data_IF_575644604477
#
_entry.id   IF_575644604477
#
_cell.length_a   1.000
_cell.length_b   1.000
_cell.length_c   1.000
_cell.angle_alpha   90.00
_cell.angle_beta   90.00
_cell.angle_gamma   90.00
#
_symmetry.space_group_name_H-M   'P 1'
#
loop_
_entity.id
_entity.type
_entity.pdbx_description
1 polymer ?
#
# COMPACT_ATOMS: atom_id res chain seq x y z
N UNK A 1 19.15 1.23 21.03
CA UNK A 1 17.47 1.26 21.05
C UNK A 1 16.01 0.20 20.10
N UNK A 2 15.95 -0.27 20.87
CA UNK A 2 15.63 -1.68 20.39
C UNK A 2 14.34 -1.19 18.79
N UNK A 3 14.63 -1.61 17.92
CA UNK A 3 13.94 -1.99 17.04
C UNK A 3 12.80 -2.57 17.17
N UNK A 4 11.32 -1.51 17.32
CA UNK A 4 9.99 -1.77 17.88
C UNK A 4 9.07 -2.61 16.49
N UNK A 5 9.71 -2.72 15.52
CA UNK A 5 8.96 -4.22 14.74
C UNK A 5 8.64 -5.03 15.92
N UNK A 6 7.50 -5.24 15.29
CA UNK A 6 6.84 -6.98 15.89
C UNK A 6 7.47 -7.39 15.45
N UNK A 7 8.02 -8.87 16.00
CA UNK A 7 8.89 -10.07 15.25
C UNK A 7 7.51 -10.47 15.22
N UNK A 8 6.35 -10.41 14.19
CA UNK A 8 5.77 -11.45 13.82
C UNK A 8 6.00 -12.96 12.97
N UNK A 9 5.38 -13.64 13.96
CA UNK A 9 6.14 -15.11 12.98
C UNK A 9 5.50 -15.01 11.76
N UNK A 10 6.42 -15.66 10.59
CA UNK A 10 6.61 -15.68 9.16
C UNK A 10 4.85 -16.23 9.16
N UNK A 11 4.03 -16.91 9.96
CA UNK A 11 3.30 -17.93 9.52
C UNK A 11 1.73 -17.04 9.11
N UNK A 12 2.04 -16.14 8.51
CA UNK A 12 0.90 -15.60 7.59
C UNK A 12 0.62 -16.58 6.27
N UNK A 13 1.55 -16.97 6.10
CA UNK A 13 1.26 -18.14 4.86
C UNK A 13 -0.65 -18.59 4.64
N UNK A 14 -1.09 -18.77 5.58
CA UNK A 14 -2.76 -19.31 5.41
C UNK A 14 -3.77 -17.87 5.22
N UNK A 15 -3.36 -16.41 5.01
CA UNK A 15 -3.62 -15.50 4.63
C UNK A 15 -2.55 -14.68 3.11
N UNK A 16 -2.01 -15.22 3.17
CA UNK A 16 -1.39 -14.67 1.65
C UNK A 16 -2.22 -15.20 0.82
N UNK A 17 -2.42 -14.30 -0.07
CA UNK A 17 -2.76 -14.47 -1.39
C UNK A 17 -1.87 -14.51 -2.48
N UNK A 18 -1.76 -14.89 -3.72
CA UNK A 18 -0.62 -14.88 -4.51
C UNK A 18 -1.50 -14.93 -6.09
N UNK A 19 -2.53 -15.03 -6.23
CA UNK A 19 -3.36 -15.71 -7.59
C UNK A 19 -3.76 -14.03 -7.81
N UNK A 20 -3.49 -13.67 -9.03
CA UNK A 20 -3.88 -12.43 -10.04
C UNK A 20 -5.39 -12.14 -9.26
N UNK A 21 -5.91 -12.83 -9.76
CA UNK A 21 -7.48 -13.10 -9.78
C UNK A 21 -8.17 -12.65 -8.34
N UNK A 22 -7.61 -13.57 -7.14
CA UNK A 22 -8.08 -13.33 -5.87
C UNK A 22 -7.66 -12.00 -5.57
N UNK A 23 -6.00 -11.35 -5.75
CA UNK A 23 -5.76 -9.89 -5.50
C UNK A 23 -6.80 -8.92 -6.14
N UNK A 24 -7.16 -9.25 -7.39
CA UNK A 24 -7.70 -8.03 -7.84
C UNK A 24 -9.37 -8.11 -7.56
N UNK A 25 -9.78 -9.37 -6.71
CA UNK A 25 -10.89 -9.26 -6.04
C UNK A 25 -11.09 -8.56 -4.80
N UNK A 26 -10.14 -8.93 -3.72
CA UNK A 26 -9.97 -7.76 -2.58
C UNK A 26 -9.97 -7.16 -3.18
N UNK A 27 -8.94 -6.07 -3.64
CA UNK A 27 -9.01 -4.85 -4.52
C UNK A 27 -10.13 -4.00 -4.86
N UNK A 28 -11.02 -4.96 -5.33
CA UNK A 28 -12.45 -4.66 -5.99
C UNK A 28 -13.17 -4.27 -4.54
N UNK A 29 -13.08 -5.20 -3.24
CA UNK A 29 -14.30 -5.41 -2.83
C UNK A 29 -13.69 -3.77 -1.37
N UNK A 30 -12.67 -3.26 -1.75
CA UNK A 30 -12.31 -2.39 -0.84
C UNK A 30 -12.68 -1.11 -1.74
N UNK A 31 -12.78 -1.01 -3.04
CA UNK A 31 -13.23 0.38 -3.75
C UNK A 31 -14.58 0.26 -3.56
N UNK A 32 -15.70 -1.19 -3.65
CA UNK A 32 -16.84 -0.92 -3.59
C UNK A 32 -17.05 -0.61 -2.00
N UNK A 33 -16.28 -1.13 -1.01
CA UNK A 33 -16.59 -0.99 0.03
C UNK A 33 -16.31 0.87 0.70
N UNK A 34 -15.65 1.64 0.08
CA UNK A 34 -15.29 2.94 0.39
C UNK A 34 -14.12 2.61 1.59
N UNK A 35 -13.40 1.64 1.76
CA UNK A 35 -12.51 1.30 2.59
C UNK A 35 -10.89 2.14 2.71
N UNK A 36 -11.06 2.29 4.34
CA UNK A 36 -9.92 3.37 4.71
C UNK A 36 -8.66 2.38 4.56
N UNK A 37 -7.65 2.84 4.12
CA UNK A 37 -6.21 2.17 4.01
C UNK A 37 -5.44 3.45 5.14
N UNK A 38 -3.84 2.96 5.34
CA UNK A 38 -2.97 3.22 5.67
C UNK A 38 -1.54 3.20 4.28
N UNK A 39 -1.16 4.29 4.25
CA UNK A 39 0.11 3.97 3.15
C UNK A 39 1.19 4.11 4.09
N UNK A 40 1.88 3.42 3.88
CA UNK A 40 3.27 3.61 4.69
C UNK A 40 4.28 4.11 3.59
N UNK A 41 5.21 4.81 3.67
CA UNK A 41 6.37 5.47 2.85
C UNK A 41 7.80 5.79 3.23
N UNK A 42 8.70 5.61 2.45
CA UNK A 42 9.93 6.49 3.48
C UNK A 42 10.39 5.41 4.63
N UNK A 43 11.57 6.01 5.36
CA UNK A 43 11.68 5.32 6.53
C UNK A 43 10.90 5.57 7.57
N UNK A 44 11.23 4.75 8.39
CA UNK A 44 10.26 3.86 9.55
C UNK A 44 9.38 5.45 10.31
N UNK A 45 8.06 5.37 10.15
CA UNK A 45 6.89 6.49 10.59
C UNK A 45 6.28 7.16 9.89
N UNK A 46 6.70 7.21 8.32
CA UNK A 46 5.79 8.37 7.33
C UNK A 46 4.33 7.27 7.06
N UNK A 47 3.51 8.06 7.25
CA UNK A 47 2.61 7.18 6.54
C UNK A 47 1.02 8.35 6.40
N UNK A 48 0.23 8.28 5.20
CA UNK A 48 -0.77 8.67 5.01
C UNK A 48 -1.79 7.71 4.85
N UNK A 49 -3.06 8.56 5.35
CA UNK A 49 -4.52 7.81 5.65
C UNK A 49 -4.89 8.21 4.08
N UNK A 50 -5.63 6.85 3.06
CA UNK A 50 -5.96 7.46 1.85
C UNK A 50 -7.19 6.21 1.57
N UNK A 51 -7.43 6.08 0.44
CA UNK A 51 -8.33 5.09 0.24
C UNK A 51 -7.84 4.54 -1.24
N UNK A 52 -8.33 3.34 -2.03
CA UNK A 52 -8.43 2.76 -3.04
C UNK A 52 -9.70 3.06 -4.10
N UNK A 53 -9.79 4.17 -4.72
CA UNK A 53 -10.10 5.03 -5.60
C UNK A 53 -10.27 3.92 -6.70
N UNK A 54 -9.41 3.26 -7.53
CA UNK A 54 -9.33 2.66 -9.23
C UNK A 54 -8.65 1.68 -9.12
N UNK A 55 -8.70 0.91 -9.98
CA UNK A 55 -8.06 -0.43 -10.37
C UNK A 55 -8.29 -0.76 -11.68
N UNK A 56 -6.99 -0.06 -12.78
CA UNK A 56 -6.15 -0.74 -13.91
C UNK A 56 -5.56 -2.16 -13.98
N UNK A 57 -6.91 -3.10 -14.20
CA UNK A 57 -6.13 -4.80 -14.26
C UNK A 57 -5.51 -4.79 -15.18
N UNK A 58 -5.86 -4.63 -16.24
CA UNK A 58 -4.90 -4.63 -17.60
C UNK A 58 -3.51 -4.23 -17.58
N UNK A 59 -2.85 -2.39 -16.49
CA UNK A 59 -2.04 -1.82 -16.72
C UNK A 59 -1.41 -2.41 -15.50
N UNK A 60 -2.28 -2.89 -14.19
CA UNK A 60 -1.49 -3.38 -13.18
C UNK A 60 -1.52 -2.16 -12.02
N UNK A 61 -1.81 -1.01 -12.83
CA UNK A 61 -2.52 -0.07 -12.00
C UNK A 61 -3.39 0.49 -10.63
N UNK A 62 -3.30 1.29 -9.48
CA UNK A 62 -3.98 1.64 -9.33
C UNK A 62 -4.06 3.06 -8.54
N UNK A 63 -5.13 3.90 -8.52
CA UNK A 63 -5.70 5.50 -7.97
C UNK A 63 -5.58 5.22 -6.70
N UNK A 64 -4.90 5.80 -5.60
CA UNK A 64 -5.23 6.38 -4.52
C UNK A 64 -5.52 7.70 -4.16
N UNK A 65 -6.30 7.92 -3.15
CA UNK A 65 -7.00 9.18 -2.88
C UNK A 65 -6.16 10.09 -1.87
N UNK A 66 -6.42 10.93 -2.59
CA UNK A 66 -5.25 12.34 -2.37
C UNK A 66 -5.74 13.20 -0.75
N UNK A 67 -5.18 12.51 -0.03
CA UNK A 67 -5.49 13.27 1.50
C UNK A 67 -5.36 14.92 1.46
N UNK A 68 -5.96 15.21 2.59
CA UNK A 68 -6.48 16.52 3.23
C UNK A 68 -4.74 17.33 3.21
N UNK A 69 -3.60 16.69 3.45
CA UNK A 69 -2.69 17.27 3.73
C UNK A 69 -1.51 17.29 2.74
N UNK A 70 -1.24 18.10 2.02
CA UNK A 70 -0.74 18.65 0.68
C UNK A 70 1.01 18.18 1.19
N UNK A 71 1.26 18.58 2.18
CA UNK A 71 3.27 18.52 2.62
C UNK A 71 3.08 16.80 2.91
N UNK A 72 2.21 16.19 2.83
CA UNK A 72 1.97 14.66 3.30
C UNK A 72 2.27 13.97 1.77
N UNK A 73 0.81 14.41 1.06
CA UNK A 73 0.71 13.87 -0.15
C UNK A 73 2.17 14.12 -1.29
N UNK A 74 2.92 15.53 -1.05
CA UNK A 74 3.68 15.76 -2.19
C UNK A 74 5.22 15.10 -1.57
N UNK A 75 5.17 14.67 -0.19
CA UNK A 75 6.31 13.59 0.05
C UNK A 75 5.81 12.28 -0.45
N UNK A 76 4.89 12.15 -0.45
CA UNK A 76 4.13 10.66 -1.13
C UNK A 76 4.72 10.47 -2.69
N UNK A 77 4.70 11.70 -3.91
CA UNK A 77 5.12 11.50 -4.97
C UNK A 77 6.31 11.36 -4.96
N UNK A 78 7.23 12.19 -4.51
CA UNK A 78 8.77 12.55 -3.86
C UNK A 78 9.08 11.70 -3.99
N UNK A 79 8.68 10.75 -2.85
CA UNK A 79 8.99 9.23 -2.57
C UNK A 79 8.93 8.50 -3.82
N UNK A 80 9.95 8.38 -4.60
CA UNK A 80 10.88 7.36 -5.49
C UNK A 80 11.09 6.22 -4.58
N UNK A 81 10.37 4.82 -5.68
CA UNK A 81 10.65 3.88 -4.72
C UNK A 81 11.83 3.73 -5.45
N UNK A 82 13.22 3.98 -4.52
CA UNK A 82 14.62 2.65 -4.81
C UNK A 82 13.98 1.79 -4.55
N UNK A 83 13.58 1.25 -5.97
CA UNK A 83 13.91 -0.31 -6.18
C UNK A 83 15.29 -1.23 -5.79
N UNK A 84 15.25 -2.03 -5.43
CA UNK A 84 16.64 -2.54 -5.00
C UNK A 84 17.50 -2.77 -6.37
N UNK A 85 18.63 -2.29 -6.12
CA UNK A 85 19.52 -2.34 -7.10
C UNK A 85 19.60 -3.40 -7.62
N UNK A 86 19.01 -3.72 -9.10
CA UNK A 86 19.03 -5.32 -9.39
C UNK A 86 20.69 -5.27 -9.82
N UNK A 87 21.60 -5.56 -9.08
CA UNK A 87 22.21 -6.00 -9.42
C UNK A 87 22.61 -7.80 -9.86
#
# INVERSE_FOLDING_TARGET
MADSRPDLPDNNRKYRISSKNDILSVLRLMIRNNSQSTCYFGDAGSFSPTALLNLDSQRGEMVLDYGPDEEINQQVICFRNSGPDRK
#
